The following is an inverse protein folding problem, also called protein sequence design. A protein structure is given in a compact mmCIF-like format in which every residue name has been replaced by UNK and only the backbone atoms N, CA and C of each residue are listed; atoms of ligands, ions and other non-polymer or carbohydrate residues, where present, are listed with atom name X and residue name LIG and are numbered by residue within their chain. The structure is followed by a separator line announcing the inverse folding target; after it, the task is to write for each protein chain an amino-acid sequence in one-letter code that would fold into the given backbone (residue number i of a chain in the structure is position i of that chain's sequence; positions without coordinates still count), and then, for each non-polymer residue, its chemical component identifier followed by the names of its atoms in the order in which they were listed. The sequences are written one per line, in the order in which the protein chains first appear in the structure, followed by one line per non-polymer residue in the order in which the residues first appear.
data_IF_018077557650
#
_entry.id   IF_018077557650
#
_cell.length_a   1.000
_cell.length_b   1.000
_cell.length_c   1.000
_cell.angle_alpha   90.00
_cell.angle_beta   90.00
_cell.angle_gamma   90.00
#
_symmetry.space_group_name_H-M   'P 1'
#
loop_
_entity.id
_entity.type
_entity.pdbx_description
1 polymer ?
#
# COMPACT_ATOMS: atom_id res chain seq x y z
N UNK A 1 -11.43 19.13 0.34
CA UNK A 1 -12.31 19.15 -0.30
C UNK A 1 -11.30 18.87 -1.87
N UNK A 2 -11.08 17.65 -2.53
CA UNK A 2 -10.36 17.88 -3.97
C UNK A 2 -11.43 18.11 -4.92
N UNK A 3 -11.31 19.08 -5.68
CA UNK A 3 -12.10 19.08 -6.77
C UNK A 3 -11.26 18.00 -7.63
N UNK A 4 -11.93 16.80 -8.33
CA UNK A 4 -11.34 16.06 -9.81
C UNK A 4 -11.57 16.84 -10.87
N UNK A 5 -10.38 17.11 -11.63
CA UNK A 5 -10.74 17.76 -12.67
C UNK A 5 -10.91 16.90 -13.84
N UNK A 6 -12.09 16.53 -14.23
CA UNK A 6 -12.65 15.46 -15.03
C UNK A 6 -11.81 15.92 -16.81
N UNK A 7 -10.91 17.09 -16.75
CA UNK A 7 -10.36 16.83 -18.20
C UNK A 7 -9.28 16.13 -17.83
N UNK A 8 -8.43 16.05 -16.80
CA UNK A 8 -7.05 15.27 -16.83
C UNK A 8 -7.21 14.00 -16.49
N UNK A 9 -6.75 13.09 -17.89
CA UNK A 9 -6.94 11.67 -17.85
C UNK A 9 -5.89 10.91 -16.96
N UNK A 10 -5.28 12.14 -16.15
CA UNK A 10 -4.62 10.96 -14.43
C UNK A 10 -5.30 11.34 -13.77
N UNK A 11 -6.36 11.87 -13.28
CA UNK A 11 -7.43 11.55 -12.25
C UNK A 11 -7.85 10.27 -12.34
N UNK A 12 -8.44 10.20 -13.55
CA UNK A 12 -9.19 8.42 -13.73
C UNK A 12 -8.31 7.16 -13.39
N UNK A 13 -7.01 7.23 -13.54
CA UNK A 13 -5.73 6.10 -13.27
C UNK A 13 -5.32 6.59 -12.04
N UNK A 14 -5.63 7.61 -11.11
CA UNK A 14 -5.57 7.56 -9.80
C UNK A 14 -6.32 7.13 -8.84
N UNK A 15 -7.43 7.16 -9.58
CA UNK A 15 -8.43 6.63 -8.49
C UNK A 15 -8.99 5.15 -9.21
N UNK A 16 -8.90 5.05 -10.58
CA UNK A 16 -8.96 3.49 -10.59
C UNK A 16 -8.07 2.77 -10.21
N UNK A 17 -6.57 2.68 -9.73
CA UNK A 17 -6.12 2.29 -9.02
C UNK A 17 -6.21 2.33 -7.64
N UNK A 18 -6.98 3.05 -7.29
CA UNK A 18 -8.05 2.64 -5.87
C UNK A 18 -8.89 2.03 -5.82
N UNK A 19 -9.81 2.14 -6.74
CA UNK A 19 -10.70 1.09 -6.66
C UNK A 19 -10.21 -0.45 -7.40
N UNK A 20 -8.82 -0.62 -8.38
CA UNK A 20 -8.35 -1.92 -8.20
C UNK A 20 -7.98 -2.69 -6.60
N UNK A 21 -7.11 -1.78 -5.83
CA UNK A 21 -6.84 -1.82 -4.59
C UNK A 21 -8.34 -2.49 -3.68
N UNK A 22 -9.19 -1.21 -3.72
CA UNK A 22 -10.50 -1.86 -3.22
C UNK A 22 -10.80 -3.26 -3.55
N UNK A 23 -11.53 -3.52 -4.93
CA UNK A 23 -11.80 -4.81 -5.84
C UNK A 23 -10.81 -6.10 -4.44
N UNK A 24 -9.67 -5.96 -4.94
CA UNK A 24 -8.88 -7.25 -3.78
C UNK A 24 -9.10 -7.26 -2.57
N UNK A 25 -10.04 -6.63 -1.81
CA UNK A 25 -10.27 -6.55 -0.37
C UNK A 25 -11.46 -7.07 0.00
N UNK A 26 -12.30 -6.87 -1.35
CA UNK A 26 -14.30 -7.53 -1.29
C UNK A 26 -13.99 -8.78 -2.26
N UNK A 27 -14.25 -9.86 -1.47
CA UNK A 27 -13.96 -11.36 -2.50
C UNK A 27 -15.47 -11.46 -3.27
N UNK A 28 -15.60 -10.45 -4.33
CA UNK A 28 -16.90 -10.60 -4.82
C UNK A 28 -17.17 -11.67 -6.14
N UNK A 29 -15.81 -12.20 -6.29
CA UNK A 29 -15.07 -12.81 -7.51
C UNK A 29 -15.10 -13.89 -6.93
N UNK A 30 -16.14 -14.97 -7.33
CA UNK A 30 -15.84 -16.49 -6.86
C UNK A 30 -14.07 -17.44 -7.02
N UNK A 31 -13.32 -17.40 -6.16
CA UNK A 31 -12.32 -17.87 -6.13
C UNK A 31 -12.06 -18.97 -7.13
N UNK A 32 -11.50 -18.63 -8.40
CA UNK A 32 -10.96 -19.34 -9.46
C UNK A 32 -9.44 -19.54 -9.28
N UNK A 33 -9.22 -20.45 -8.51
CA UNK A 33 -7.74 -20.77 -8.50
C UNK A 33 -7.84 -21.81 -9.30
N UNK A 34 -6.67 -21.49 -9.96
CA UNK A 34 -5.78 -22.15 -10.96
C UNK A 34 -4.60 -22.67 -10.20
N UNK A 35 -3.78 -23.88 -10.36
CA UNK A 35 -2.93 -24.68 -9.85
C UNK A 35 -1.54 -23.61 -8.65
N UNK A 36 -1.45 -22.25 -8.99
CA UNK A 36 -0.44 -21.45 -8.45
C UNK A 36 -0.75 -19.70 -7.95
N UNK A 37 -1.59 -19.25 -8.97
CA UNK A 37 -1.79 -17.51 -8.83
C UNK A 37 -3.15 -17.01 -8.32
N UNK A 38 -3.35 -16.15 -8.23
CA UNK A 38 -4.71 -15.77 -7.92
C UNK A 38 -4.68 -14.72 -9.50
N UNK A 39 -5.30 -15.41 -10.81
CA UNK A 39 -5.11 -14.61 -12.01
C UNK A 39 -6.01 -13.74 -12.33
N UNK A 40 -7.21 -13.72 -11.51
CA UNK A 40 -8.74 -12.61 -11.71
C UNK A 40 -7.92 -11.16 -11.35
N UNK A 41 -6.89 -11.07 -10.16
CA UNK A 41 -6.63 -9.45 -9.94
C UNK A 41 -5.46 -9.13 -10.68
N UNK A 42 -4.54 -10.10 -10.71
CA UNK A 42 -3.62 -9.89 -12.22
C UNK A 42 -4.30 -9.13 -13.19
N UNK A 43 -5.08 -10.25 -13.76
CA UNK A 43 -5.76 -10.01 -14.99
C UNK A 43 -6.41 -8.31 -15.27
N UNK A 44 -7.60 -8.40 -14.06
CA UNK A 44 -7.93 -7.26 -14.06
C UNK A 44 -7.20 -5.80 -13.92
N UNK A 45 -6.16 -6.00 -13.03
CA UNK A 45 -4.62 -5.15 -13.31
C UNK A 45 -4.04 -5.07 -14.53
N UNK A 46 -3.67 -5.33 -15.26
CA UNK A 46 -3.69 -5.59 -16.91
C UNK A 46 -4.03 -4.98 -17.24
N UNK A 47 -5.65 -5.34 -17.36
CA UNK A 47 -6.54 -4.62 -18.34
C UNK A 47 -6.64 -2.90 -17.67
N UNK A 48 -6.92 -3.15 -16.67
CA UNK A 48 -6.76 -1.44 -16.74
C UNK A 48 -5.83 -0.84 -16.66
N UNK A 49 -4.61 -1.18 -16.27
CA UNK A 49 -3.23 0.04 -16.90
C UNK A 49 -2.89 -0.35 -18.15
N UNK A 50 -3.49 -1.39 -19.22
CA UNK A 50 -2.98 -1.41 -20.48
C UNK A 50 -4.03 -0.21 -20.89
N UNK A 51 -5.59 -0.25 -20.32
CA UNK A 51 -6.35 0.65 -21.05
C UNK A 51 -5.83 2.20 -20.66
N UNK A 52 -5.78 2.29 -19.75
CA UNK A 52 -5.05 3.33 -18.89
C UNK A 52 -3.69 4.21 -19.96
N UNK A 53 -2.75 3.14 -19.97
CA UNK A 53 -1.87 3.48 -20.70
C UNK A 53 -2.63 3.74 -22.58
N UNK A 54 -2.93 2.85 -23.22
CA UNK A 54 -3.29 3.41 -24.10
C UNK A 54 -4.45 4.83 -24.93
N UNK A 55 -5.22 4.71 -23.64
CA UNK A 55 -5.90 5.95 -22.91
C UNK A 55 -5.13 7.37 -23.17
N UNK A 56 -4.12 7.04 -22.37
CA UNK A 56 -3.07 8.49 -22.37
C UNK A 56 -1.79 8.63 -23.56
N UNK A 57 -1.78 7.73 -24.55
CA UNK A 57 -0.79 7.40 -26.03
C UNK A 57 -1.90 8.30 -26.84
N UNK A 58 -2.74 7.89 -26.74
CA UNK A 58 -3.80 8.30 -27.60
C UNK A 58 -4.13 9.80 -27.71
N UNK A 59 -3.54 10.52 -26.35
CA UNK A 59 -3.74 12.01 -26.19
C UNK A 59 -2.85 12.83 -26.79
N UNK A 60 -2.99 13.77 -28.09
CA UNK A 60 -2.35 14.43 -28.48
C UNK A 60 -1.49 14.93 -28.29
N UNK A 61 -1.33 15.19 -26.38
CA UNK A 61 -0.29 16.20 -25.76
C UNK A 61 0.20 15.27 -24.84
N UNK A 62 0.37 14.12 -24.50
CA UNK A 62 0.98 13.01 -24.11
C UNK A 62 2.12 13.10 -24.03
N UNK A 63 2.98 13.26 -23.72
CA UNK A 63 4.86 13.45 -23.72
C UNK A 63 4.93 12.77 -21.94
N UNK A 64 5.73 11.85 -22.55
CA UNK A 64 6.78 11.36 -20.67
C UNK A 64 8.49 12.11 -21.13
N UNK A 65 8.69 12.90 -20.46
CA UNK A 65 10.14 13.16 -20.34
C UNK A 65 10.91 12.82 -19.18
N UNK A 66 11.38 12.07 -19.24
CA UNK A 66 12.60 11.20 -18.22
C UNK A 66 14.23 11.87 -18.13
N UNK A 67 14.85 12.01 -16.82
CA UNK A 67 15.60 12.38 -16.40
C UNK A 67 16.67 11.19 -16.81
N UNK A 68 18.39 11.52 -16.98
CA UNK A 68 19.02 10.39 -17.83
C UNK A 68 19.22 9.22 -16.81
N UNK A 69 19.16 9.89 -15.68
CA UNK A 69 19.35 9.17 -13.86
C UNK A 69 18.15 8.15 -14.36
N UNK A 70 16.99 8.51 -14.43
CA UNK A 70 15.86 7.45 -14.24
C UNK A 70 16.17 6.70 -15.81
N UNK A 71 16.38 7.02 -16.32
CA UNK A 71 16.54 6.01 -18.19
C UNK A 71 17.50 5.28 -17.41
N UNK A 72 18.60 5.47 -17.00
CA UNK A 72 19.28 4.20 -16.44
C UNK A 72 19.12 3.56 -15.17
N UNK A 73 18.71 3.81 -14.20
CA UNK A 73 18.19 3.12 -13.02
C UNK A 73 17.19 2.71 -13.13
N UNK A 74 16.33 3.00 -13.72
CA UNK A 74 14.80 2.34 -13.68
C UNK A 74 14.56 1.55 -14.71
N UNK A 75 14.77 2.55 -16.30
CA UNK A 75 13.58 2.11 -17.28
C UNK A 75 14.53 0.75 -18.43
N UNK A 76 15.81 1.25 -17.94
CA UNK A 76 17.07 0.40 -19.24
C UNK A 76 16.89 -1.20 -18.10
N UNK A 77 17.26 -1.39 -16.63
CA UNK A 77 17.29 -2.54 -15.96
C UNK A 77 15.82 -3.11 -16.71
N UNK A 78 15.13 -2.81 -15.89
CA UNK A 78 13.29 -2.84 -16.24
C UNK A 78 13.14 -3.72 -17.44
N UNK A 79 13.87 -3.11 -18.83
CA UNK A 79 13.49 -3.17 -20.14
C UNK A 79 14.49 -3.91 -20.56
N UNK A 80 15.78 -4.06 -20.22
CA UNK A 80 16.64 -5.77 -19.56
C UNK A 80 16.16 -6.74 -19.47
N UNK A 81 15.29 -6.85 -18.06
CA UNK A 81 14.71 -7.83 -17.27
C UNK A 81 13.35 -7.97 -18.15
N UNK A 82 12.52 -7.47 -18.67
CA UNK A 82 11.81 -7.98 -20.06
C UNK A 82 12.29 -8.41 -21.03
N UNK A 83 13.02 -7.95 -21.83
CA UNK A 83 13.77 -8.76 -22.80
C UNK A 83 14.64 -10.08 -22.29
N UNK A 84 15.22 -10.32 -21.29
CA UNK A 84 15.49 -11.50 -20.72
C UNK A 84 14.85 -12.31 -20.32
N UNK A 85 13.65 -11.74 -19.71
CA UNK A 85 12.62 -13.19 -19.66
C UNK A 85 11.44 -13.40 -21.26
N UNK A 86 11.69 -12.46 -21.98
CA UNK A 86 10.92 -12.87 -23.41
C UNK A 86 11.57 -13.72 -23.52
N UNK A 87 13.37 -13.45 -23.82
CA UNK A 87 14.27 -14.58 -24.65
C UNK A 87 14.25 -16.00 -23.72
N UNK A 88 13.74 -15.86 -22.68
CA UNK A 88 13.98 -17.23 -21.83
C UNK A 88 13.14 -17.84 -22.55
N UNK A 89 11.58 -17.86 -23.26
CA UNK A 89 11.33 -18.41 -23.25
C UNK A 89 11.80 -19.28 -24.40
N UNK A 90 12.79 -19.54 -24.94
CA UNK A 90 13.32 -20.59 -26.15
C UNK A 90 14.46 -21.91 -25.20
N UNK A 91 14.89 -21.55 -23.94
CA UNK A 91 15.47 -22.87 -23.17
C UNK A 91 14.76 -22.66 -21.73
N UNK A 92 13.64 -21.86 -21.16
CA UNK A 92 13.32 -22.39 -20.14
C UNK A 92 12.08 -23.49 -19.90
N UNK A 93 12.15 -24.51 -18.79
CA UNK A 93 11.96 -25.78 -18.44
C UNK A 93 10.01 -25.51 -19.27
N UNK A 94 9.85 -24.61 -18.97
CA UNK A 94 8.57 -23.41 -19.09
C UNK A 94 8.41 -22.40 -19.58
N UNK A 95 7.73 -22.26 -20.76
CA UNK A 95 7.46 -21.25 -21.94
C UNK A 95 6.43 -20.41 -21.24
N UNK A 96 5.32 -21.07 -20.31
CA UNK A 96 3.96 -20.14 -19.83
C UNK A 96 5.23 -19.53 -18.99
N UNK A 97 5.79 -20.08 -18.22
CA UNK A 97 6.34 -19.00 -17.24
C UNK A 97 7.31 -18.28 -17.52
N UNK A 98 7.95 -18.54 -18.17
CA UNK A 98 8.72 -17.58 -19.21
C UNK A 98 7.72 -16.36 -19.37
N UNK A 99 7.36 -16.29 -20.20
CA UNK A 99 5.50 -15.91 -20.81
C UNK A 99 4.99 -14.82 -19.41
N UNK A 100 4.89 -15.64 -18.51
CA UNK A 100 4.09 -15.09 -17.31
C UNK A 100 4.61 -13.80 -16.73
N UNK A 101 6.31 -14.30 -16.37
CA UNK A 101 7.56 -12.81 -15.68
C UNK A 101 7.81 -12.17 -16.94
N UNK A 102 7.46 -12.34 -18.50
CA UNK A 102 8.25 -11.02 -19.18
C UNK A 102 6.42 -10.42 -19.05
N UNK A 103 5.43 -10.68 -18.88
CA UNK A 103 3.99 -9.72 -18.70
C UNK A 103 3.87 -9.06 -17.27
N UNK A 104 4.68 -9.67 -16.17
CA UNK A 104 4.47 -9.08 -14.92
C UNK A 104 5.30 -8.05 -15.04
N UNK A 105 6.59 -8.00 -15.83
CA UNK A 105 7.32 -7.12 -15.92
C UNK A 105 7.13 -6.26 -16.50
N UNK A 106 6.30 -6.78 -17.46
CA UNK A 106 6.13 -4.91 -18.76
C UNK A 106 4.95 -4.65 -17.87
N UNK A 107 3.84 -4.96 -16.85
CA UNK A 107 3.24 -4.23 -15.91
C UNK A 107 3.68 -3.43 -15.47
N UNK A 108 4.75 -4.02 -14.60
CA UNK A 108 5.72 -2.91 -13.57
C UNK A 108 6.20 -1.89 -14.53
N UNK A 109 6.70 -1.69 -16.00
CA UNK A 109 7.04 -0.90 -16.26
C UNK A 109 6.11 -0.12 -16.82
N UNK A 110 4.18 -0.05 -17.13
CA UNK A 110 3.77 0.99 -17.39
C UNK A 110 2.98 1.42 -16.52
N UNK A 111 3.05 0.39 -15.11
CA UNK A 111 2.37 1.05 -13.73
C UNK A 111 3.51 2.50 -13.64
N UNK A 112 5.20 1.69 -13.77
CA UNK A 112 5.55 2.94 -13.29
C UNK A 112 5.65 4.25 -14.51
N UNK A 113 5.27 4.08 -15.82
CA UNK A 113 5.45 5.12 -16.81
C UNK A 113 3.54 5.88 -16.67
N UNK A 114 2.46 5.36 -16.32
CA UNK A 114 1.57 6.17 -15.35
C UNK A 114 1.72 6.32 -14.04
N UNK A 115 2.01 6.38 -13.28
CA UNK A 115 2.46 6.77 -11.98
C UNK A 115 3.27 7.72 -12.00
N UNK A 116 4.46 7.88 -13.16
CA UNK A 116 5.15 8.66 -13.07
C UNK A 116 4.52 9.78 -14.22
N UNK A 117 3.54 10.01 -15.01
CA UNK A 117 2.85 10.62 -15.34
C UNK A 117 1.72 11.48 -15.14
N UNK A 118 1.45 10.47 -13.69
CA UNK A 118 0.48 11.43 -12.87
C UNK A 118 1.59 12.44 -11.73
N UNK A 119 2.72 11.96 -11.76
CA UNK A 119 3.18 12.82 -11.04
C UNK A 119 4.30 14.24 -11.39
N UNK A 120 4.18 14.05 -12.55
CA UNK A 120 5.10 15.00 -13.53
C UNK A 120 3.45 16.31 -13.30
N UNK A 121 2.47 15.59 -13.09
CA UNK A 121 0.84 16.68 -13.28
C UNK A 121 0.81 17.88 -12.33
N UNK A 122 0.70 18.86 -12.20
CA UNK A 122 0.63 19.99 -11.15
C UNK A 122 -0.45 18.83 -10.07
N UNK A 123 0.29 18.97 -8.80
CA UNK A 123 -0.50 18.25 -7.47
C UNK A 123 -0.14 16.50 -7.82
N UNK A 124 0.01 16.41 -8.86
CA UNK A 124 0.05 14.83 -9.38
C UNK A 124 0.78 14.20 -8.07
N UNK A 125 1.27 14.02 -7.67
CA UNK A 125 1.98 13.47 -6.00
C UNK A 125 1.37 13.46 -5.46
N UNK A 126 0.39 14.42 -4.94
CA UNK A 126 -0.42 15.01 -3.40
C UNK A 126 -2.02 13.71 -3.99
N UNK A 127 -2.68 14.31 -5.55
CA UNK A 127 -3.51 13.44 -5.98
C UNK A 127 -3.21 11.89 -5.63
N UNK A 128 -1.97 11.12 -6.04
CA UNK A 128 -1.58 9.61 -5.92
C UNK A 128 -1.41 9.58 -4.31
N UNK A 129 -0.83 10.57 -3.55
CA UNK A 129 -0.84 10.04 -2.16
C UNK A 129 -2.63 9.97 -1.60
N UNK A 130 -2.83 10.88 -1.88
CA UNK A 130 -4.32 10.34 -1.64
C UNK A 130 -5.22 9.34 -1.81
N UNK A 131 -5.20 9.16 -2.95
CA UNK A 131 -6.15 8.46 -3.57
C UNK A 131 -4.98 6.44 -2.55
N UNK A 132 -3.89 6.90 -3.08
CA UNK A 132 -3.77 5.55 -2.14
C UNK A 132 -3.96 5.08 -0.54
N UNK A 133 -3.51 6.42 -0.18
CA UNK A 133 -3.67 6.78 1.63
C UNK A 133 -5.47 6.36 1.23
N UNK A 134 -6.30 6.58 0.49
CA UNK A 134 -7.81 6.70 0.95
C UNK A 134 -8.05 4.92 0.84
N UNK A 135 -7.37 4.24 -0.73
CA UNK A 135 -8.01 2.99 -0.67
C UNK A 135 -7.03 2.44 0.85
N UNK A 136 -6.31 2.39 1.42
CA UNK A 136 -5.38 1.44 2.06
C UNK A 136 -6.29 2.30 3.72
N UNK A 137 -7.15 2.97 4.13
CA UNK A 137 -7.61 3.33 4.97
C UNK A 137 -9.49 2.58 4.80
N UNK A 138 -10.08 2.76 3.68
CA UNK A 138 -10.76 1.86 3.18
C UNK A 138 -11.02 0.29 2.97
N UNK A 139 -9.51 -0.07 3.09
CA UNK A 139 -9.26 -1.31 3.76
C UNK A 139 -8.73 -1.98 5.27
N UNK A 140 -8.27 -0.94 5.71
CA UNK A 140 -8.34 -0.64 7.03
C UNK A 140 -9.70 -0.87 7.78
N UNK A 141 -10.35 -0.22 7.75
CA UNK A 141 -12.13 0.05 8.51
C UNK A 141 -12.35 -1.79 8.39
N UNK A 142 -12.76 -2.46 7.52
CA UNK A 142 -13.34 -3.84 7.51
C UNK A 142 -12.38 -4.49 8.58
N UNK A 143 -10.83 -4.25 8.30
CA UNK A 143 -9.83 -5.79 8.99
C UNK A 143 -10.36 -4.74 10.26
N UNK A 144 -10.60 -3.76 10.62
CA UNK A 144 -10.54 -3.38 11.71
C UNK A 144 -12.15 -3.81 13.02
N UNK A 145 -12.54 -3.74 11.78
CA UNK A 145 -14.75 -4.24 12.50
C UNK A 145 -14.50 -5.71 12.58
N UNK A 146 -13.93 -5.99 11.65
CA UNK A 146 -13.69 -7.81 11.72
C UNK A 146 -12.90 -8.04 12.95
N UNK A 147 -11.96 -7.69 13.40
CA UNK A 147 -11.42 -8.19 14.21
C UNK A 147 -11.38 -7.82 16.02
N UNK A 148 -12.16 -6.32 15.55
CA UNK A 148 -13.48 -6.11 17.07
C UNK A 148 -14.33 -7.00 17.10
N UNK A 149 -15.24 -7.28 15.84
CA UNK A 149 -16.39 -8.39 16.33
C UNK A 149 -15.54 -9.71 16.76
N UNK A 150 -14.14 -10.24 16.39
CA UNK A 150 -13.98 -11.40 16.79
C UNK A 150 -13.54 -11.22 18.56
N UNK A 151 -12.97 -10.37 18.77
CA UNK A 151 -12.79 -9.61 20.40
C UNK A 151 -13.97 -10.11 21.24
N UNK A 152 -15.58 -10.22 20.31
CA UNK A 152 -16.01 -9.99 21.40
C UNK A 152 -17.12 -11.11 21.15
N UNK A 153 -17.42 -11.32 20.07
CA UNK A 153 -18.32 -12.98 19.43
C UNK A 153 -17.47 -13.54 19.42
N UNK A 154 -16.20 -14.03 19.55
CA UNK A 154 -15.62 -15.07 19.34
C UNK A 154 -15.05 -15.62 17.58
N UNK A 155 -14.88 -17.07 17.36
CA UNK A 155 -15.16 -17.33 16.00
C UNK A 155 -13.54 -17.90 15.49
N UNK A 156 -13.94 -18.23 14.26
CA UNK A 156 -12.79 -18.47 12.90
C UNK A 156 -12.58 -16.82 12.65
N UNK A 157 -10.99 -16.74 12.31
CA UNK A 157 -10.18 -15.69 11.71
C UNK A 157 -9.33 -16.01 10.18
N UNK A 158 -9.60 -15.15 9.36
CA UNK A 158 -8.97 -15.43 8.21
C UNK A 158 -8.35 -14.12 8.27
N UNK A 159 -8.34 -13.22 8.87
CA UNK A 159 -8.01 -11.63 9.06
C UNK A 159 -6.28 -11.58 8.64
N UNK A 160 -6.03 -12.42 9.35
CA UNK A 160 -4.16 -12.12 9.32
C UNK A 160 -3.50 -12.92 7.83
N UNK A 161 -4.28 -13.64 7.14
CA UNK A 161 -4.29 -13.71 5.56
C UNK A 161 -4.63 -12.85 4.37
N UNK A 162 -6.15 -12.69 4.84
CA UNK A 162 -6.56 -11.76 3.94
C UNK A 162 -5.85 -10.28 3.80
N UNK A 163 -5.45 -9.84 5.16
CA UNK A 163 -4.84 -8.53 4.97
C UNK A 163 -3.25 -8.32 4.95
N UNK A 164 -2.58 -9.80 5.28
CA UNK A 164 -1.27 -9.52 5.46
C UNK A 164 -0.82 -8.89 4.21
N UNK A 165 -0.96 -9.32 2.87
CA UNK A 165 -0.59 -9.08 1.60
C UNK A 165 -0.82 -7.72 1.22
N UNK A 166 -1.20 -6.56 2.34
CA UNK A 166 -1.27 -4.86 2.35
C UNK A 166 -0.41 -4.66 2.81
N UNK A 167 0.64 -5.38 3.73
CA UNK A 167 1.17 -5.06 5.18
C UNK A 167 2.78 -3.89 4.19
N UNK A 168 3.23 -5.00 3.13
CA UNK A 168 4.39 -3.95 2.49
C UNK A 168 4.08 -2.61 2.17
N UNK A 169 2.74 -2.65 0.85
CA UNK A 169 2.82 -1.44 0.46
C UNK A 169 2.08 -0.56 1.48
N UNK A 170 1.02 -0.35 2.68
CA UNK A 170 1.21 0.01 3.78
C UNK A 170 2.67 0.77 3.96
N UNK A 171 3.35 -0.20 4.74
CA UNK A 171 4.73 0.06 4.86
C UNK A 171 5.68 0.96 3.74
N UNK A 172 5.66 0.90 3.29
CA UNK A 172 5.72 1.86 1.97
C UNK A 172 5.43 3.23 1.57
N UNK A 173 4.25 3.46 1.97
CA UNK A 173 3.38 4.65 2.25
C UNK A 173 3.61 5.58 3.63
N UNK A 174 3.74 4.59 4.55
CA UNK A 174 3.76 5.13 5.51
C UNK A 174 4.49 6.36 5.85
N UNK A 175 5.89 6.40 5.73
CA UNK A 175 6.84 7.59 5.43
C UNK A 175 6.44 8.77 5.10
N UNK A 176 5.79 8.22 3.64
CA UNK A 176 5.09 9.56 2.96
C UNK A 176 3.69 10.01 3.43
N UNK A 177 3.19 9.39 4.03
CA UNK A 177 1.95 9.70 4.80
C UNK A 177 2.46 10.56 5.75
N UNK A 178 2.87 10.70 7.13
CA UNK A 178 3.24 11.05 7.93
C UNK A 178 4.02 12.31 7.05
N UNK A 179 5.02 12.57 6.30
CA UNK A 179 5.72 13.70 6.26
C UNK A 179 4.47 14.34 5.33
N UNK A 180 3.67 14.12 4.58
CA UNK A 180 1.98 14.78 4.48
C UNK A 180 1.26 15.80 5.64
N UNK A 181 1.80 14.32 6.88
CA UNK A 181 1.01 14.74 7.70
C UNK A 181 1.74 16.68 8.62
N UNK A 182 3.05 16.04 8.30
CA UNK A 182 3.61 16.93 9.41
C UNK A 182 3.76 18.49 8.01
N UNK A 183 3.57 18.59 7.44
CA UNK A 183 3.43 19.80 6.21
C UNK A 183 2.11 20.52 6.43
N UNK A 184 1.69 20.05 6.87
CA UNK A 184 -0.16 20.25 6.83
C UNK A 184 -0.36 21.52 7.73
N UNK A 185 -0.57 22.92 7.68
CA UNK A 185 -0.66 23.78 8.46
C UNK A 185 -1.93 23.86 9.03
N UNK A 186 -3.16 23.57 8.38
CA UNK A 186 -4.68 23.44 9.44
C UNK A 186 -4.47 22.43 10.11
N UNK A 187 -4.58 22.49 11.56
CA UNK A 187 -5.28 21.72 12.77
C UNK A 187 -6.15 20.86 12.42
N UNK A 188 -7.14 20.92 11.83
CA UNK A 188 -8.32 19.59 11.47
C UNK A 188 -8.02 18.54 10.71
N UNK A 189 -6.96 19.18 9.46
CA UNK A 189 -6.71 18.46 8.51
C UNK A 189 -5.50 17.41 9.30
N UNK A 190 -4.84 18.11 9.98
CA UNK A 190 -3.84 17.50 11.04
C UNK A 190 -4.35 16.76 11.42
N UNK A 191 -5.47 16.60 12.51
CA UNK A 191 -6.05 15.56 13.44
C UNK A 191 -6.26 14.31 12.35
N UNK A 192 -6.97 14.58 11.89
CA UNK A 192 -7.19 13.65 9.81
C UNK A 192 -6.43 12.98 9.91
N UNK A 193 -5.29 13.61 9.57
CA UNK A 193 -4.17 13.09 8.89
C UNK A 193 -3.60 12.14 10.17
N UNK A 194 -3.77 11.95 11.66
CA UNK A 194 -3.09 11.28 12.86
C UNK A 194 -4.52 10.65 12.62
N UNK A 195 -5.22 10.41 12.59
CA UNK A 195 -6.26 8.97 12.33
C UNK A 195 -6.03 8.42 11.25
N UNK A 196 -5.51 9.28 9.82
CA UNK A 196 -5.80 7.81 8.56
C UNK A 196 -4.24 7.11 9.11
N UNK A 197 -2.94 7.69 9.81
CA UNK A 197 -1.88 7.56 10.14
C UNK A 197 -2.07 6.34 11.22
N UNK A 198 -3.48 6.61 12.15
CA UNK A 198 -3.44 5.19 13.28
C UNK A 198 -4.39 4.62 12.37
N UNK A 199 -5.61 4.73 11.57
CA UNK A 199 -5.70 3.66 10.59
C UNK A 199 -4.98 2.94 10.07
N UNK A 200 -3.90 3.27 9.46
CA UNK A 200 -3.03 2.07 8.39
C UNK A 200 -2.59 1.71 9.61
N UNK A 201 -1.62 2.20 10.46
CA UNK A 201 -1.28 0.98 11.67
C UNK A 201 -2.10 0.06 12.42
N UNK A 202 -2.89 0.51 12.54
CA UNK A 202 -4.19 -0.70 12.91
C UNK A 202 -4.14 -2.08 12.10
N UNK A 203 -4.51 -1.57 10.86
CA UNK A 203 -4.14 -2.35 9.63
C UNK A 203 -3.12 -3.16 9.91
N UNK A 204 -1.93 -2.54 9.61
CA UNK A 204 -0.71 -3.30 9.95
C UNK A 204 -0.63 -4.45 11.89
N UNK A 205 -0.72 -3.90 12.72
CA UNK A 205 -1.02 -4.64 13.52
C UNK A 205 -2.18 -5.46 13.72
N UNK A 206 -3.34 -5.68 13.48
CA UNK A 206 -4.32 -6.39 12.71
C UNK A 206 -3.89 -8.03 12.21
N UNK A 207 -3.15 -7.23 10.93
CA UNK A 207 -2.67 -8.11 10.32
C UNK A 207 -1.81 -9.38 10.21
N UNK A 208 -1.01 -9.09 11.94
CA UNK A 208 -0.33 -10.40 12.34
C UNK A 208 1.18 -10.43 11.78
N UNK A 209 1.69 -9.84 10.92
CA UNK A 209 3.06 -9.96 10.24
C UNK A 209 4.19 -8.79 11.24
N UNK A 210 4.62 -10.18 11.64
CA UNK A 210 5.99 -9.30 12.52
C UNK A 210 7.01 -8.70 11.98
N UNK A 211 7.47 -9.28 10.62
CA UNK A 211 8.46 -8.16 9.97
C UNK A 211 7.62 -6.93 9.69
N UNK A 212 5.75 -6.93 9.16
CA UNK A 212 5.37 -5.42 8.67
C UNK A 212 5.25 -4.56 10.17
N UNK A 213 4.99 -5.11 11.28
CA UNK A 213 5.15 -4.32 12.40
C UNK A 213 6.87 -3.83 12.78
N UNK A 214 7.27 -4.53 12.68
CA UNK A 214 9.19 -3.85 12.45
C UNK A 214 9.35 -2.84 11.55
N UNK A 215 8.87 -3.38 10.25
CA UNK A 215 9.32 -1.74 9.13
C UNK A 215 8.35 -0.90 9.19
N UNK A 216 7.40 -0.80 10.06
CA UNK A 216 6.08 0.38 10.30
C UNK A 216 6.96 1.32 11.50
N UNK A 217 7.15 0.73 12.18
CA UNK A 217 8.23 0.83 13.37
C UNK A 217 9.40 1.71 13.05
N UNK A 218 10.77 0.72 12.08
CA UNK A 218 11.48 1.28 11.56
C UNK A 218 10.84 2.42 11.08
N UNK A 219 10.34 2.69 10.10
CA UNK A 219 9.75 3.92 9.00
C UNK A 219 9.10 5.08 9.87
N UNK A 220 8.55 4.98 10.78
CA UNK A 220 8.16 5.96 11.71
C UNK A 220 9.39 6.90 12.21
N UNK A 221 9.61 5.75 13.02
CA UNK A 221 11.10 6.11 13.93
C UNK A 221 12.27 7.09 12.87
N UNK A 222 12.52 6.54 11.23
CA UNK A 222 13.13 7.20 10.52
C UNK A 222 12.81 8.43 9.97
N UNK A 223 11.61 9.03 10.01
CA UNK A 223 10.82 10.79 10.18
C UNK A 223 11.13 10.59 10.91
N UNK A 224 11.02 10.43 12.05
CA UNK A 224 10.96 11.44 13.44
C UNK A 224 12.57 11.45 13.45
N UNK A 225 13.38 10.42 13.56
CA UNK A 225 15.09 10.72 13.79
C UNK A 225 15.30 12.09 13.01
N UNK A 226 14.94 11.67 11.61
CA UNK A 226 15.05 12.98 10.65
C UNK A 226 14.36 14.52 11.41
N UNK A 227 13.76 14.29 11.96
CA UNK A 227 13.23 15.45 12.28
C UNK A 227 13.24 16.00 13.67
N UNK A 228 14.02 15.17 14.40
CA UNK A 228 15.00 15.59 15.81
C UNK A 228 16.66 15.93 15.39
N UNK A 229 17.31 14.98 14.42
CA UNK A 229 18.18 15.02 13.93
C UNK A 229 18.59 16.52 12.86
N UNK A 230 18.00 16.75 12.11
CA UNK A 230 17.89 17.86 11.25
C UNK A 230 17.48 19.35 11.45
N UNK A 231 18.25 20.41 11.56
CA UNK A 231 18.13 21.58 12.43
C UNK A 231 16.72 22.41 11.67
N UNK A 232 16.82 21.95 10.23
CA UNK A 232 15.90 22.11 9.27
C UNK A 232 14.11 22.00 9.89
N UNK A 233 14.62 20.88 10.54
CA UNK A 233 12.83 20.06 10.58
C UNK A 233 12.29 20.41 11.90
N UNK A 234 13.21 20.99 12.96
CA UNK A 234 13.15 21.24 14.32
C UNK A 234 11.65 22.01 14.34
N UNK A 235 11.05 22.62 13.58
CA UNK A 235 9.76 22.86 13.94
C UNK A 235 8.56 21.71 13.74
N UNK A 236 8.91 20.80 13.51
CA UNK A 236 8.15 19.95 13.18
C UNK A 236 8.12 18.98 14.79
N UNK A 237 8.50 19.58 15.25
CA UNK A 237 9.17 18.41 16.52
C UNK A 237 8.13 17.84 17.14
N UNK A 238 6.81 18.98 17.67
CA UNK A 238 6.07 18.57 18.44
C UNK A 238 4.83 17.84 17.90
N UNK A 239 4.69 17.95 16.24
CA UNK A 239 4.02 17.01 15.16
C UNK A 239 4.39 16.23 15.32
N UNK A 240 5.32 15.14 15.63
CA UNK A 240 6.01 14.28 15.58
C UNK A 240 5.72 13.54 16.62
N UNK A 241 5.92 14.27 17.79
CA UNK A 241 5.54 13.64 19.30
C UNK A 241 4.43 13.35 19.00
N UNK A 242 3.17 13.91 19.23
CA UNK A 242 1.84 13.96 18.55
C UNK A 242 1.58 12.80 17.89
N UNK A 243 1.84 12.55 16.34
CA UNK A 243 1.94 11.68 15.48
C UNK A 243 2.03 10.38 16.25
N UNK A 244 3.65 10.19 17.01
CA UNK A 244 4.13 8.70 17.74
C UNK A 244 3.27 8.36 18.85
N UNK A 245 3.09 9.74 19.90
CA UNK A 245 1.81 9.31 20.87
C UNK A 245 0.57 8.66 20.00
N UNK A 246 0.03 9.13 19.30
CA UNK A 246 -1.23 8.66 18.60
C UNK A 246 -0.90 7.39 18.37
N UNK A 247 -0.02 6.83 17.27
CA UNK A 247 0.71 5.54 16.94
C UNK A 247 0.78 4.87 17.84
N UNK A 248 1.50 4.38 19.07
CA UNK A 248 1.47 4.36 20.20
C UNK A 248 0.26 3.96 21.13
N UNK A 249 -0.65 5.19 20.91
CA UNK A 249 -2.15 5.01 21.51
C UNK A 249 -2.95 3.99 20.98
N UNK A 250 -2.85 4.16 19.30
CA UNK A 250 -4.11 3.35 18.41
C UNK A 250 -4.65 1.76 18.95
N UNK A 251 -3.47 1.04 19.36
CA UNK A 251 -3.91 -0.30 19.68
C UNK A 251 -4.10 -1.09 21.09
N UNK A 252 -4.20 0.15 22.02
CA UNK A 252 -4.88 0.13 23.30
C UNK A 252 -5.97 -0.08 23.52
N UNK A 253 -7.38 0.49 22.76
CA UNK A 253 -8.37 -0.53 22.61
C UNK A 253 -8.61 -1.45 22.32
N UNK A 254 -7.56 -1.73 21.40
CA UNK A 254 -8.12 -2.98 20.87
C UNK A 254 -7.60 -4.19 21.76
N UNK A 255 -6.60 -3.71 22.96
CA UNK A 255 -5.96 -4.41 23.92
C UNK A 255 -6.65 -4.87 25.09
N UNK A 256 -7.81 -3.66 25.07
CA UNK A 256 -8.48 -3.55 25.84
C UNK A 256 -9.73 -4.65 25.94
N UNK A 257 -10.38 -4.22 24.43
CA UNK A 257 -11.38 -5.54 24.23
C UNK A 257 -10.72 -7.11 24.38
N UNK A 258 -9.71 -6.85 24.05
CA UNK A 258 -9.28 -8.73 24.41
C UNK A 258 -9.07 -8.90 25.59
N UNK A 259 -8.72 -8.24 26.69
CA UNK A 259 -9.05 -8.30 28.05
C UNK A 259 -10.22 -9.04 28.70
N UNK A 260 -11.64 -8.62 27.76
CA UNK A 260 -12.72 -9.52 28.04
C UNK A 260 -12.98 -10.66 26.90
N UNK A 261 -11.86 -10.84 26.27
CA UNK A 261 -12.92 -12.16 25.45
C UNK A 261 -12.06 -13.42 26.21
N UNK A 262 -12.97 -14.41 25.87
CA UNK A 262 -13.03 -15.33 27.24
C UNK A 262 -12.24 -16.99 26.40
N UNK A 263 -11.82 -16.28 25.20
CA UNK A 263 -11.28 -17.02 23.73
C UNK A 263 -9.74 -17.36 23.96
N UNK A 264 -9.29 -18.03 24.58
CA UNK A 264 -7.90 -18.48 24.77
C UNK A 264 -6.81 -18.18 23.39
N UNK A 265 -7.41 -18.20 22.20
CA UNK A 265 -7.21 -17.95 20.69
C UNK A 265 -7.11 -16.67 20.08
N UNK A 266 -6.92 -15.76 21.18
CA UNK A 266 -6.49 -14.67 20.57
C UNK A 266 -5.16 -14.09 19.66
N UNK A 267 -5.15 -14.14 18.36
CA UNK A 267 -3.99 -14.51 17.35
C UNK A 267 -2.73 -13.53 17.69
N UNK A 268 -2.61 -11.96 18.66
CA UNK A 268 -1.61 -11.49 19.18
C UNK A 268 -1.05 -11.58 20.29
N UNK A 269 -1.79 -12.90 21.38
CA UNK A 269 -1.33 -13.06 22.71
C UNK A 269 -0.37 -14.81 22.34
N UNK A 270 -1.46 -15.53 21.53
CA UNK A 270 -0.78 -16.71 20.94
C UNK A 270 0.66 -16.45 20.55
N UNK A 271 1.04 -15.53 19.49
CA UNK A 271 2.15 -15.31 18.76
C UNK A 271 2.80 -14.23 20.03
N UNK A 272 2.54 -13.72 20.69
CA UNK A 272 3.72 -13.34 21.79
C UNK A 272 4.42 -14.04 22.62
N UNK A 273 3.26 -15.01 23.27
CA UNK A 273 3.42 -16.68 23.72
C UNK A 273 4.22 -18.04 22.83
N UNK A 274 3.94 -17.62 21.45
CA UNK A 274 4.68 -18.70 20.53
C UNK A 274 6.45 -18.64 20.61
N UNK A 275 6.77 -18.89 21.99
CA UNK A 275 8.30 -19.24 21.77
C UNK A 275 8.48 -20.48 22.05
N UNK A 276 7.50 -21.29 21.42
CA UNK A 276 6.91 -22.23 21.49
C UNK A 276 6.84 -23.15 19.82
N UNK A 277 7.24 -22.52 18.62
CA UNK A 277 7.09 -22.78 17.19
C UNK A 277 8.64 -22.43 16.31
N UNK A 278 9.71 -22.45 17.51
CA UNK A 278 11.10 -23.06 17.03
C UNK A 278 11.07 -24.53 17.27
N UNK A 279 10.71 -25.59 16.64
CA UNK A 279 10.90 -26.81 16.92
C UNK A 279 10.47 -27.53 15.11
#
# INVERSE_FOLDING_TARGET
MFKLDHTDPRNYFALGLALVVLCLTFPIIPNWRTFIHMWPFELAASIFLLASLAYLICRPNFRLRFHRREFHLILLPITALIAWSAISISWAPSWKSAVHHTLVWSEYLIFYLLVRSVIDSKNGYRKMLFAATAAFVLVSLPAIVEYSSLLVFGGGTSIGLRYARYGEQVNTLVPLVIAGILATKKSKRFVVGIAVAAALWMLIFISLGRTNITLFAVAAASVGGCVFLFKRFHQYRLKVVLILLALLAAPIPLHFFSLFSSDPNIPVLRRVNDDAAIG
#
